data_IF_574981756513
#
_entry.id   IF_574981756513
#
_cell.length_a   1.000
_cell.length_b   1.000
_cell.length_c   1.000
_cell.angle_alpha   90.00
_cell.angle_beta   90.00
_cell.angle_gamma   90.00
#
_symmetry.space_group_name_H-M   'P 1'
#
loop_
_entity.id
_entity.type
_entity.pdbx_description
1 polymer ?
#
# COMPACT_ATOMS: atom_id res chain seq x y z
N UNK A 1 18.15 15.74 -4.21
CA UNK A 1 17.50 16.87 -5.32
C UNK A 1 16.54 17.57 -5.30
N UNK A 2 16.67 18.79 -5.30
CA UNK A 2 15.29 19.63 -4.94
C UNK A 2 15.47 21.01 -6.02
N UNK A 3 13.98 21.65 -6.55
CA UNK A 3 14.32 22.47 -7.57
C UNK A 3 14.56 23.94 -6.93
N UNK A 4 15.64 24.50 -7.67
CA UNK A 4 16.21 26.05 -6.82
C UNK A 4 15.05 26.79 -7.12
N UNK A 5 14.18 27.29 -5.97
CA UNK A 5 13.06 28.24 -5.94
C UNK A 5 13.41 29.63 -5.90
N UNK A 6 15.19 29.74 -5.61
CA UNK A 6 15.49 31.21 -5.68
C UNK A 6 16.02 31.73 -6.74
N UNK A 7 16.46 30.83 -7.62
CA UNK A 7 17.40 31.07 -9.27
C UNK A 7 16.86 30.56 -10.19
N UNK A 8 15.14 30.10 -9.89
CA UNK A 8 15.29 29.20 -10.88
C UNK A 8 15.64 28.50 -12.45
N UNK A 9 16.97 27.96 -11.71
CA UNK A 9 17.67 27.79 -12.89
C UNK A 9 17.46 26.05 -12.99
N UNK A 10 16.94 25.72 -12.24
CA UNK A 10 16.43 23.74 -12.25
C UNK A 10 16.47 22.93 -11.19
N UNK A 11 17.20 21.92 -10.77
CA UNK A 11 17.45 20.90 -9.85
C UNK A 11 18.98 21.16 -9.49
N UNK A 12 19.09 21.58 -7.74
CA UNK A 12 20.06 21.78 -7.32
C UNK A 12 20.65 20.30 -6.40
N UNK A 13 21.75 19.80 -6.21
CA UNK A 13 22.08 18.31 -5.44
C UNK A 13 22.03 19.32 -4.16
N UNK A 14 21.66 18.14 -3.13
CA UNK A 14 21.70 18.46 -1.74
C UNK A 14 22.99 17.77 -1.54
N UNK A 15 23.64 18.86 -0.85
CA UNK A 15 25.22 18.40 -0.11
C UNK A 15 24.99 17.79 1.02
N UNK A 16 25.70 16.62 1.33
CA UNK A 16 26.03 15.78 2.75
C UNK A 16 25.57 14.25 2.71
N UNK A 17 25.01 13.48 3.61
CA UNK A 17 25.25 12.09 4.02
C UNK A 17 23.65 11.87 4.39
N UNK A 18 22.85 11.07 3.40
CA UNK A 18 21.59 10.92 3.88
C UNK A 18 21.95 9.47 4.69
N UNK A 19 21.35 8.93 5.60
CA UNK A 19 21.74 7.60 6.13
C UNK A 19 20.19 7.01 6.38
N UNK A 20 20.24 5.82 6.09
CA UNK A 20 18.35 5.03 6.47
C UNK A 20 19.50 3.65 7.28
N UNK A 21 18.48 3.22 8.14
CA UNK A 21 18.62 1.85 8.52
C UNK A 21 17.68 1.14 9.22
N UNK A 22 17.46 -0.06 9.18
CA UNK A 22 16.34 -0.54 9.45
C UNK A 22 16.28 -2.14 9.23
N UNK A 23 15.10 -2.58 9.76
CA UNK A 23 15.08 -4.33 9.71
C UNK A 23 13.33 -4.75 8.62
N UNK A 24 13.57 -5.58 7.78
CA UNK A 24 12.82 -6.05 7.52
C UNK A 24 12.49 -7.71 7.63
N UNK A 25 11.26 -7.98 8.02
CA UNK A 25 10.66 -9.24 8.19
C UNK A 25 9.96 -9.64 7.37
N UNK A 26 9.94 -10.99 6.38
CA UNK A 26 9.08 -11.41 5.75
C UNK A 26 8.26 -12.60 6.20
N UNK A 27 7.03 -12.98 6.05
CA UNK A 27 6.48 -14.08 6.17
C UNK A 27 5.86 -14.74 5.43
N UNK A 28 5.50 -15.95 4.28
CA UNK A 28 5.19 -16.49 3.24
C UNK A 28 4.09 -17.97 4.52
N UNK A 29 3.01 -18.03 4.26
CA UNK A 29 2.72 -19.34 5.25
C UNK A 29 1.95 -20.08 4.58
N UNK A 30 1.85 -21.17 4.10
CA UNK A 30 0.12 -22.47 3.96
C UNK A 30 -0.83 -22.45 4.96
N UNK A 31 -1.31 -21.74 5.24
CA UNK A 31 -1.73 -22.19 6.80
C UNK A 31 -2.67 -23.34 6.68
N UNK A 32 -3.29 -23.98 5.58
CA UNK A 32 -4.01 -24.54 4.86
C UNK A 32 -4.25 -25.12 3.28
N UNK A 33 -4.79 -26.20 3.43
CA UNK A 33 -4.50 -26.45 1.72
C UNK A 33 -5.42 -25.55 1.04
N UNK A 34 -6.50 -24.31 1.56
CA UNK A 34 -7.60 -23.65 1.27
C UNK A 34 -6.88 -21.99 1.48
N UNK A 35 -5.92 -21.95 2.70
CA UNK A 35 -5.68 -20.60 3.21
C UNK A 35 -4.59 -19.89 3.33
N UNK A 36 -3.68 -19.10 2.59
CA UNK A 36 -2.55 -18.27 2.19
C UNK A 36 -2.51 -17.28 3.59
N UNK A 37 -1.11 -16.73 3.77
CA UNK A 37 -1.11 -15.81 4.61
C UNK A 37 0.44 -15.48 4.00
N UNK A 38 0.76 -13.62 3.62
CA UNK A 38 1.70 -13.77 3.60
C UNK A 38 1.57 -12.39 4.22
N UNK A 39 3.25 -11.69 4.69
CA UNK A 39 3.36 -10.88 5.73
C UNK A 39 4.66 -9.91 5.45
N UNK A 40 4.75 -8.78 5.03
CA UNK A 40 6.06 -7.87 5.62
C UNK A 40 5.97 -7.17 6.47
N UNK A 41 6.85 -6.50 7.17
CA UNK A 41 6.67 -5.76 8.28
C UNK A 41 8.04 -5.11 8.00
N UNK A 42 8.46 -3.50 7.51
CA UNK A 42 9.54 -2.78 7.81
C UNK A 42 9.78 -1.65 9.03
N UNK A 43 10.80 -1.61 9.70
CA UNK A 43 11.05 -0.43 10.02
C UNK A 43 12.21 0.12 9.43
N UNK A 44 12.23 1.18 9.49
CA UNK A 44 13.34 1.75 8.40
C UNK A 44 13.44 3.36 9.14
N UNK A 45 14.91 3.75 10.00
CA UNK A 45 14.95 5.04 10.30
C UNK A 45 15.94 5.42 9.45
N UNK A 46 15.63 6.96 9.01
CA UNK A 46 15.85 7.29 7.66
C UNK A 46 16.08 9.07 7.74
N UNK A 47 17.23 9.87 7.94
CA UNK A 47 17.02 10.73 7.87
C UNK A 47 18.18 11.57 6.62
N UNK A 48 17.97 13.05 6.20
CA UNK A 48 18.53 13.78 5.64
C UNK A 48 19.47 14.26 5.95
N UNK A 49 20.97 14.85 5.43
CA UNK A 49 21.70 15.36 5.62
C UNK A 49 21.44 17.01 6.98
N UNK A 50 20.54 17.40 7.00
CA UNK A 50 20.01 18.04 8.17
C UNK A 50 19.38 17.32 8.95
N UNK A 51 19.50 16.29 9.38
CA UNK A 51 18.95 15.41 10.69
C UNK A 51 17.67 15.59 10.90
N UNK A 52 16.51 15.48 9.73
CA UNK A 52 15.40 15.46 9.44
C UNK A 52 15.42 14.18 8.91
N UNK A 53 13.80 13.58 9.03
CA UNK A 53 13.36 12.48 8.46
C UNK A 53 13.09 12.53 6.96
N UNK A 54 13.41 11.08 5.90
CA UNK A 54 13.23 12.16 4.86
C UNK A 54 11.27 11.70 4.40
N UNK A 55 11.55 12.41 4.10
CA UNK A 55 9.85 12.32 3.17
C UNK A 55 9.45 11.54 2.89
N UNK A 56 7.83 11.30 3.37
CA UNK A 56 6.78 10.14 2.54
C UNK A 56 7.37 8.84 2.80
N UNK A 57 8.39 8.55 3.48
CA UNK A 57 8.78 7.60 4.08
C UNK A 57 8.84 6.75 5.83
N UNK A 58 7.58 6.36 6.00
CA UNK A 58 7.15 6.11 7.49
C UNK A 58 8.20 4.93 7.74
N UNK A 59 8.51 5.21 9.48
CA UNK A 59 9.08 4.66 9.87
C UNK A 59 8.73 3.00 9.82
N UNK A 60 7.54 2.99 10.12
CA UNK A 60 7.27 1.90 10.41
C UNK A 60 5.74 1.38 9.14
N UNK A 61 6.17 0.50 8.43
CA UNK A 61 5.68 -0.06 7.17
C UNK A 61 5.04 -1.65 7.47
N UNK A 62 3.52 -1.82 7.47
CA UNK A 62 3.41 -2.99 7.97
C UNK A 62 2.27 -3.96 6.34
N UNK A 63 2.52 -4.42 5.89
CA UNK A 63 1.25 -5.53 4.79
C UNK A 63 1.27 -6.65 5.48
N UNK A 64 0.03 -7.23 4.81
CA UNK A 64 -0.42 -8.59 5.45
C UNK A 64 -2.18 -8.66 4.63
N UNK A 65 -1.43 -9.85 3.49
CA UNK A 65 -1.74 -10.94 2.76
C UNK A 65 -2.42 -11.88 2.91
N UNK A 66 -3.60 -12.00 2.60
CA UNK A 66 -4.87 -13.59 2.71
C UNK A 66 -5.39 -13.82 1.81
N UNK A 67 -4.80 -15.23 1.29
CA UNK A 67 -5.72 -15.44 0.50
C UNK A 67 -6.31 -17.07 0.58
N UNK A 68 -7.73 -16.79 0.45
CA UNK A 68 -8.56 -18.13 0.28
C UNK A 68 -9.26 -18.50 -0.69
N UNK A 69 -9.41 -20.00 -0.87
CA UNK A 69 -9.55 -20.58 -1.79
C UNK A 69 -10.73 -21.83 -1.17
N UNK A 70 -11.82 -22.06 -1.83
CA UNK A 70 -13.07 -22.71 -1.80
C UNK A 70 -13.88 -23.28 -3.21
N UNK A 71 -14.54 -24.28 -2.42
CA UNK A 71 -15.56 -24.78 -3.41
C UNK A 71 -15.04 -25.18 -4.81
N UNK A 72 -13.70 -26.14 -4.46
CA UNK A 72 -13.08 -26.95 -5.12
C UNK A 72 -12.51 -25.78 -6.50
N UNK A 73 -12.05 -24.54 -5.97
CA UNK A 73 -10.98 -23.76 -6.28
C UNK A 73 -12.17 -22.26 -7.34
N UNK A 74 -13.47 -22.64 -7.16
CA UNK A 74 -14.60 -21.50 -7.54
C UNK A 74 -14.57 -20.40 -7.03
N UNK A 75 -14.26 -20.65 -5.87
CA UNK A 75 -14.31 -19.23 -4.95
C UNK A 75 -13.38 -18.62 -4.26
N UNK A 76 -12.21 -17.70 -4.91
CA UNK A 76 -11.48 -17.08 -4.11
C UNK A 76 -11.47 -16.18 -3.91
N UNK A 77 -11.60 -15.62 -2.56
CA UNK A 77 -11.15 -14.44 -1.39
C UNK A 77 -10.01 -14.17 -1.21
N UNK A 78 -9.59 -12.79 -1.65
CA UNK A 78 -8.23 -12.06 -1.09
C UNK A 78 -8.59 -10.90 0.01
N UNK A 79 -7.72 -10.51 0.94
CA UNK A 79 -7.73 -9.32 1.72
C UNK A 79 -6.18 -9.18 1.76
N UNK A 80 -6.15 -7.55 2.16
CA UNK A 80 -4.66 -7.31 1.65
C UNK A 80 -4.74 -5.78 2.91
N UNK A 81 -4.62 -5.65 3.88
CA UNK A 81 -4.22 -5.34 5.19
C UNK A 81 -3.15 -4.55 4.83
N UNK A 82 -2.99 -2.80 5.00
CA UNK A 82 -2.04 -2.15 5.05
C UNK A 82 -1.75 -1.29 6.29
N UNK A 83 -0.79 -1.22 6.69
CA UNK A 83 -0.58 -0.03 8.05
C UNK A 83 1.04 0.55 7.91
N UNK A 84 0.79 2.19 7.84
CA UNK A 84 1.75 3.15 7.69
C UNK A 84 1.86 3.62 9.22
N UNK A 85 2.99 4.05 9.60
CA UNK A 85 3.58 5.06 10.95
C UNK A 85 4.57 5.88 10.66
N UNK A 86 4.68 6.52 11.43
CA UNK A 86 5.35 7.38 11.73
C UNK A 86 6.09 8.28 10.29
N UNK A 87 5.17 8.65 9.52
CA UNK A 87 5.36 9.46 8.09
C UNK A 87 5.71 10.79 8.33
N UNK A 88 6.59 11.64 7.58
CA UNK A 88 6.35 13.15 7.47
C UNK A 88 6.68 13.34 5.98
N UNK A 89 6.09 14.32 5.58
CA UNK A 89 5.94 15.30 4.70
C UNK A 89 6.97 16.87 4.63
N UNK A 90 6.58 17.67 4.16
CA UNK A 90 7.06 19.00 3.79
C UNK A 90 6.26 19.91 3.38
N UNK A 91 5.52 20.97 3.78
CA UNK A 91 4.59 21.91 3.61
C UNK A 91 5.59 23.35 3.66
N UNK A 92 5.81 23.78 2.46
CA UNK A 92 6.71 25.10 2.30
C UNK A 92 7.90 25.52 2.95
N UNK A 93 8.37 23.61 2.92
CA UNK A 93 9.95 24.16 3.14
C UNK A 93 9.92 23.78 5.31
N UNK A 94 8.97 23.28 5.95
CA UNK A 94 8.44 22.95 6.93
C UNK A 94 8.20 21.67 6.88
N UNK A 95 8.81 21.01 7.91
CA UNK A 95 8.47 19.18 8.08
C UNK A 95 6.79 18.87 8.62
N UNK A 96 5.98 18.27 8.31
CA UNK A 96 4.72 18.00 8.55
C UNK A 96 4.78 16.36 9.36
N UNK A 97 3.83 16.23 10.35
CA UNK A 97 3.73 14.66 10.33
C UNK A 97 2.60 14.55 9.57
N UNK A 98 2.51 13.45 8.82
CA UNK A 98 1.10 12.88 8.05
C UNK A 98 0.65 12.01 9.46
N UNK A 99 -0.56 11.78 9.13
CA UNK A 99 -1.36 10.41 10.16
C UNK A 99 -1.38 9.14 9.98
N UNK A 100 -1.10 8.49 10.72
CA UNK A 100 -0.93 7.01 10.87
C UNK A 100 -1.75 6.59 10.23
N UNK A 101 -2.13 5.55 9.62
CA UNK A 101 -3.21 4.87 8.89
C UNK A 101 -3.39 3.00 8.19
N UNK A 102 -4.21 2.82 8.54
CA UNK A 102 -4.61 1.26 7.85
C UNK A 102 -5.79 1.24 7.20
N UNK A 103 -5.45 0.24 6.24
CA UNK A 103 -6.12 0.28 5.19
C UNK A 103 -6.29 -1.06 4.81
N UNK A 104 -7.73 -1.67 4.50
CA UNK A 104 -8.06 -3.20 4.00
C UNK A 104 -8.63 -2.98 2.89
N UNK A 105 -8.22 -3.69 1.52
CA UNK A 105 -8.84 -4.00 0.72
C UNK A 105 -9.43 -5.53 0.94
N UNK A 106 -10.51 -5.67 0.74
CA UNK A 106 -11.06 -7.27 -0.20
C UNK A 106 -11.79 -7.24 -1.36
N UNK A 107 -11.18 -8.21 -2.14
CA UNK A 107 -11.68 -8.78 -3.21
C UNK A 107 -11.99 -10.28 -3.09
N UNK A 108 -13.15 -10.23 -4.19
CA UNK A 108 -14.09 -12.36 -4.18
C UNK A 108 -13.95 -12.15 -5.44
N UNK A 109 -14.03 -13.45 -6.19
CA UNK A 109 -14.31 -14.23 -7.55
C UNK A 109 -14.87 -15.44 -7.35
N UNK A 110 -15.52 -15.18 -7.71
CA UNK A 110 -16.93 -16.75 -7.77
C UNK A 110 -16.82 -17.08 -9.60
N UNK A 111 -16.49 -18.06 -9.60
CA UNK A 111 -16.42 -19.00 -11.65
C UNK A 111 -17.64 -19.49 -11.15
N UNK A 112 -18.99 -19.41 -12.28
CA UNK A 112 -19.86 -20.01 -12.14
C UNK A 112 -19.98 -20.95 -13.01
N UNK A 113 -19.14 -20.82 -14.26
CA UNK A 113 -19.08 -21.54 -15.26
C UNK A 113 -17.51 -21.63 -15.58
N UNK A 114 -16.84 -22.58 -16.46
CA UNK A 114 -15.88 -22.56 -17.00
C UNK A 114 -15.34 -21.09 -17.47
N UNK A 115 -16.63 -20.53 -17.98
CA UNK A 115 -15.96 -19.66 -19.33
C UNK A 115 -16.74 -18.37 -18.44
N UNK A 116 -17.75 -18.33 -17.33
CA UNK A 116 -18.14 -17.16 -16.50
C UNK A 116 -17.89 -17.25 -15.23
N UNK A 117 -17.25 -15.85 -14.88
CA UNK A 117 -17.02 -15.42 -13.40
C UNK A 117 -17.97 -14.18 -13.17
N UNK A 118 -17.92 -13.83 -11.57
CA UNK A 118 -18.36 -12.82 -11.29
C UNK A 118 -17.24 -11.94 -10.09
N UNK A 119 -17.17 -11.18 -9.94
CA UNK A 119 -16.01 -10.65 -8.83
C UNK A 119 -16.87 -9.57 -8.73
N UNK A 120 -16.11 -9.01 -7.11
CA UNK A 120 -16.49 -8.02 -6.56
C UNK A 120 -15.06 -7.68 -5.70
N UNK A 121 -15.15 -5.99 -5.48
CA UNK A 121 -13.98 -5.74 -5.44
C UNK A 121 -14.28 -4.79 -4.44
N UNK A 122 -14.20 -4.47 -2.88
CA UNK A 122 -13.95 -3.37 -1.74
C UNK A 122 -12.78 -2.67 -1.36
N UNK A 123 -12.52 -1.60 -1.51
CA UNK A 123 -11.21 -0.46 -1.19
C UNK A 123 -11.48 0.22 -0.46
N UNK A 124 -10.57 -0.10 0.52
CA UNK A 124 -10.84 1.00 1.84
C UNK A 124 -11.55 0.72 2.84
N UNK A 125 -11.86 -0.43 2.72
CA UNK A 125 -13.52 -1.04 3.87
C UNK A 125 -13.47 -0.14 4.80
N UNK A 126 -12.34 -0.11 5.68
CA UNK A 126 -12.49 0.56 7.03
C UNK A 126 -13.10 2.54 6.59
N UNK A 127 -12.93 2.80 5.29
CA UNK A 127 -13.41 4.09 4.87
C UNK A 127 -12.32 5.30 5.60
N UNK A 128 -11.12 4.83 6.15
CA UNK A 128 -10.24 5.45 6.31
C UNK A 128 -9.88 7.08 5.14
N UNK A 129 -9.53 7.86 6.54
CA UNK A 129 -9.31 9.02 5.90
C UNK A 129 -7.32 9.48 5.74
N UNK A 130 -7.29 9.49 5.01
CA UNK A 130 -5.57 9.36 5.14
C UNK A 130 -5.18 10.35 3.90
N UNK A 131 -3.64 11.36 4.23
CA UNK A 131 -2.64 10.99 3.24
C UNK A 131 -1.42 10.58 3.26
N UNK A 132 -1.02 10.13 1.97
CA UNK A 132 0.57 9.83 1.47
C UNK A 132 1.33 11.15 1.42
N UNK A 133 0.83 12.33 1.52
CA UNK A 133 1.30 13.53 0.43
C UNK A 133 0.65 14.33 1.17
N UNK A 134 1.49 15.49 1.84
CA UNK A 134 0.36 16.76 2.71
C UNK A 134 -0.38 17.49 1.42
N UNK A 135 -1.63 17.49 1.82
CA UNK A 135 -2.66 18.06 0.82
C UNK A 135 -3.66 17.20 -0.13
N UNK A 136 -2.80 15.95 -0.12
CA UNK A 136 -3.67 15.26 -1.42
C UNK A 136 -4.51 13.89 -0.48
N UNK A 137 -5.59 13.77 -0.50
CA UNK A 137 -6.53 12.82 0.03
C UNK A 137 -6.48 11.66 -0.61
N UNK A 138 -6.31 10.36 -0.40
CA UNK A 138 -6.56 9.09 -0.67
C UNK A 138 -7.69 9.00 -1.07
N UNK A 139 -7.95 7.51 -1.72
CA UNK A 139 -9.30 7.18 -2.08
C UNK A 139 -9.78 6.82 -0.86
N UNK A 140 -11.06 7.40 -1.28
CA UNK A 140 -12.04 6.91 -0.08
C UNK A 140 -12.55 5.55 -0.42
N UNK A 141 -13.34 5.21 0.77
CA UNK A 141 -13.83 3.50 0.38
C UNK A 141 -14.68 3.65 -1.10
N UNK A 142 -14.41 2.40 -1.64
CA UNK A 142 -15.28 2.13 -3.04
C UNK A 142 -15.51 0.62 -3.63
N UNK A 143 -16.62 0.64 -3.93
CA UNK A 143 -16.89 -0.68 -4.06
C UNK A 143 -17.43 -0.90 -5.64
N UNK A 144 -16.94 -2.11 -6.56
CA UNK A 144 -16.80 -2.86 -7.53
C UNK A 144 -17.62 -4.11 -7.93
N UNK A 145 -18.15 -4.05 -8.93
CA UNK A 145 -18.98 -5.42 -9.15
C UNK A 145 -18.35 -5.40 -10.49
N UNK A 146 -18.49 -6.66 -11.16
CA UNK A 146 -18.03 -7.22 -12.82
C UNK A 146 -17.95 -8.61 -12.62
N UNK A 147 -18.05 -8.46 -14.14
CA UNK A 147 -18.27 -10.17 -14.89
C UNK A 147 -17.04 -10.33 -16.09
N UNK A 148 -17.05 -11.35 -16.00
CA UNK A 148 -15.65 -12.00 -16.99
C UNK A 148 -16.50 -13.11 -17.85
N UNK A 149 -16.06 -13.16 -19.09
CA UNK A 149 -16.56 -14.09 -19.86
C UNK A 149 -15.44 -14.36 -21.11
N UNK A 150 -15.01 -15.62 -21.20
CA UNK A 150 -14.47 -16.06 -21.66
C UNK A 150 -14.78 -17.15 -22.98
N UNK A 151 -14.45 -16.13 -24.13
CA UNK A 151 -14.91 -16.94 -25.73
C UNK A 151 -13.65 -18.01 -25.98
N UNK A 152 -13.92 -19.21 -26.27
CA UNK A 152 -12.96 -20.17 -27.33
C UNK A 152 -13.52 -20.67 -28.16
N UNK A 153 -12.91 -19.65 -29.24
CA UNK A 153 -13.20 -20.08 -30.45
C UNK A 153 -12.60 -21.40 -30.77
N UNK A 154 -13.55 -22.64 -31.30
CA UNK A 154 -13.02 -23.83 -31.46
C UNK A 154 -12.76 -23.78 -33.42
#
# INVERSE_FOLDING_TARGET
>A
IFFDLAGFSGYLQDEGTSTSKGVEITADLQLSDSLQLTSNYTYNDSERPNGLQRRRRPEGLMNIGLAYTALDDRLKINGFYRVSRDATDELFGSPVDLDDFEVLDISARYRITDNFSIYARLENAFGEDYEEITGFNSPERAAYLGFKLNFSAN
#
